data_IF_416425106963
#
_entry.id   IF_416425106963
#
_cell.length_a   1.000
_cell.length_b   1.000
_cell.length_c   1.000
_cell.angle_alpha   90.00
_cell.angle_beta   90.00
_cell.angle_gamma   90.00
#
_symmetry.space_group_name_H-M   'P 1'
#
loop_
_entity.id
_entity.type
_entity.pdbx_description
1 polymer ?
#
# COMPACT_ATOMS: atom_id res chain seq x y z
N UNK A 1 14.08 -19.83 -9.37
CA UNK A 1 13.38 -19.65 -8.24
C UNK A 1 12.12 -19.37 -8.31
N UNK A 2 11.98 -19.43 -7.97
CA UNK A 2 11.04 -19.43 -8.07
C UNK A 2 10.53 -18.22 -7.96
N UNK A 3 10.57 -17.98 -8.24
CA UNK A 3 9.33 -16.75 -7.79
C UNK A 3 8.29 -16.71 -6.88
N UNK A 4 7.97 -15.85 -6.30
CA UNK A 4 7.04 -16.19 -4.98
C UNK A 4 5.78 -15.06 -5.92
N UNK A 5 5.12 -15.69 -7.35
CA UNK A 5 4.09 -15.04 -7.94
C UNK A 5 3.32 -13.56 -6.73
N UNK A 6 3.07 -14.70 -5.39
CA UNK A 6 2.06 -13.69 -4.38
C UNK A 6 2.58 -12.51 -4.04
N UNK A 7 3.92 -12.48 -4.01
CA UNK A 7 4.44 -11.63 -3.58
C UNK A 7 4.78 -10.29 -3.94
N UNK A 8 3.66 -10.04 -4.63
CA UNK A 8 3.39 -8.07 -5.38
C UNK A 8 4.91 -7.78 -5.28
N UNK A 9 5.21 -7.54 -6.19
CA UNK A 9 6.32 -6.85 -7.17
C UNK A 9 6.28 -5.84 -7.94
N UNK A 10 5.03 -5.84 -8.62
CA UNK A 10 5.01 -4.48 -9.15
C UNK A 10 3.61 -3.80 -8.53
N UNK A 11 4.43 -2.67 -8.59
CA UNK A 11 3.10 -1.70 -7.52
C UNK A 11 2.84 -0.48 -8.43
N UNK A 12 1.19 -0.38 -8.16
CA UNK A 12 1.40 1.01 -8.24
C UNK A 12 0.88 1.99 -7.27
N UNK A 13 1.91 3.09 -7.61
CA UNK A 13 0.94 3.91 -6.02
C UNK A 13 0.22 4.98 -5.99
N UNK A 14 -0.56 5.18 -5.18
CA UNK A 14 -1.93 6.12 -5.00
C UNK A 14 -1.61 6.56 -4.18
N UNK A 15 -1.49 8.15 -4.25
CA UNK A 15 -1.87 9.03 -3.75
C UNK A 15 -2.70 10.05 -3.77
N UNK A 16 -3.22 11.02 -3.00
CA UNK A 16 -4.08 11.91 -2.85
C UNK A 16 -3.89 12.86 -2.16
N UNK A 17 -4.10 14.28 -2.51
CA UNK A 17 -3.93 15.63 -2.32
C UNK A 17 -5.07 15.95 -1.59
N UNK A 18 -5.14 16.01 -0.31
CA UNK A 18 -6.90 16.78 0.24
C UNK A 18 -6.64 18.30 0.79
N UNK A 19 -5.49 18.57 -0.02
CA UNK A 19 -5.15 20.08 0.30
C UNK A 19 -3.96 20.48 1.36
N UNK A 20 -3.08 18.89 1.15
CA UNK A 20 -2.14 18.88 2.44
C UNK A 20 -0.71 19.86 1.69
N UNK A 21 -0.48 20.82 2.33
CA UNK A 21 1.42 21.41 1.89
C UNK A 21 2.28 20.46 1.81
N UNK A 22 2.62 19.53 2.37
CA UNK A 22 3.47 18.19 2.80
C UNK A 22 3.37 17.52 1.70
N UNK A 23 2.36 17.40 0.58
CA UNK A 23 1.87 16.67 0.10
C UNK A 23 2.76 15.98 -1.18
N UNK A 24 4.17 16.82 -1.74
CA UNK A 24 4.85 15.74 -2.34
C UNK A 24 5.83 15.40 -1.67
N UNK A 25 6.57 15.87 -0.37
CA UNK A 25 7.36 14.94 0.53
C UNK A 25 6.52 13.76 0.77
N UNK A 26 5.27 13.70 0.66
CA UNK A 26 4.33 12.11 1.12
C UNK A 26 4.82 11.58 0.01
N UNK A 27 4.84 12.05 -1.16
CA UNK A 27 4.49 11.01 -1.72
C UNK A 27 5.96 10.83 -2.22
N UNK A 28 7.02 10.98 -1.88
CA UNK A 28 8.15 10.78 -2.02
C UNK A 28 8.84 9.85 -1.01
N UNK A 29 8.18 9.91 0.25
CA UNK A 29 8.14 8.86 1.23
C UNK A 29 7.44 7.82 1.13
N UNK A 30 6.55 7.58 0.46
CA UNK A 30 5.68 6.54 0.06
C UNK A 30 6.49 5.97 -1.18
N UNK A 31 6.97 6.50 -1.77
CA UNK A 31 7.92 5.29 -2.95
C UNK A 31 8.69 4.91 -2.31
N UNK A 32 9.84 5.13 -1.21
CA UNK A 32 10.94 4.96 -0.67
C UNK A 32 10.19 3.89 0.17
N UNK A 33 8.92 3.61 0.42
CA UNK A 33 8.62 2.64 1.35
C UNK A 33 8.68 1.61 0.26
N UNK A 34 7.41 1.68 -0.50
CA UNK A 34 7.72 0.83 -1.74
C UNK A 34 9.09 0.19 -2.30
N UNK A 35 9.72 0.70 -2.07
CA UNK A 35 11.50 0.15 -2.45
C UNK A 35 11.79 -0.45 -1.22
N UNK A 36 11.77 0.38 -0.49
CA UNK A 36 12.03 -0.72 0.81
C UNK A 36 11.26 -2.25 1.05
N UNK A 37 10.05 -2.17 0.70
CA UNK A 37 9.42 -3.50 0.59
C UNK A 37 9.87 -4.24 -0.65
N UNK A 38 10.93 -4.22 -1.38
CA UNK A 38 11.42 -5.06 -2.61
C UNK A 38 10.64 -5.15 -3.56
N UNK A 39 9.45 -3.95 -4.07
CA UNK A 39 8.58 -3.97 -5.02
C UNK A 39 9.58 -2.70 -5.96
N UNK A 40 8.59 -3.04 -7.02
CA UNK A 40 9.38 -1.95 -8.26
C UNK A 40 7.66 -1.20 -8.28
N UNK A 41 8.18 0.73 -8.46
CA UNK A 41 7.05 0.71 -9.16
C UNK A 41 6.90 1.27 -10.39
N UNK A 42 5.48 0.73 -11.09
CA UNK A 42 5.28 0.56 -12.48
C UNK A 42 4.34 1.30 -12.63
N UNK A 43 3.44 2.36 -11.68
CA UNK A 43 3.17 3.39 -12.23
C UNK A 43 2.88 4.13 -10.83
N UNK A 44 2.34 5.47 -11.27
CA UNK A 44 1.51 6.44 -9.83
C UNK A 44 0.95 6.99 -10.19
N UNK A 45 -0.17 7.35 -9.28
CA UNK A 45 -0.90 8.27 -9.80
C UNK A 45 -1.07 9.08 -8.17
N UNK A 46 -1.32 10.60 -8.93
CA UNK A 46 -1.61 11.51 -7.76
C UNK A 46 -2.74 11.94 -8.24
N UNK A 47 -3.77 12.10 -7.40
CA UNK A 47 -5.25 12.64 -7.56
C UNK A 47 -5.27 13.80 -6.55
N UNK A 48 -6.15 14.93 -7.02
CA UNK A 48 -6.94 15.54 -5.76
C UNK A 48 -8.49 15.75 -5.52
N UNK A 49 -8.32 15.80 -4.08
CA UNK A 49 -10.03 15.47 -3.69
C UNK A 49 -10.03 16.47 -2.34
N UNK A 50 -11.25 16.37 -2.01
CA UNK A 50 -11.55 17.46 -0.93
C UNK A 50 -12.00 16.59 0.42
N UNK A 51 -12.22 15.31 0.36
CA UNK A 51 -12.54 14.57 0.83
C UNK A 51 -12.26 13.19 0.44
N UNK A 52 -12.43 11.99 1.16
CA UNK A 52 -12.02 10.96 0.93
C UNK A 52 -13.65 10.11 0.58
N UNK A 53 -13.27 9.30 -0.31
CA UNK A 53 -14.77 8.49 -0.69
C UNK A 53 -15.27 7.57 -0.01
N UNK A 54 -16.38 7.07 0.75
CA UNK A 54 -16.66 6.01 1.98
C UNK A 54 -16.69 4.52 1.27
N UNK A 55 -16.71 4.52 -0.39
CA UNK A 55 -16.76 3.69 -0.87
C UNK A 55 -15.26 2.90 -1.32
N UNK A 56 -14.99 4.13 -2.32
CA UNK A 56 -13.58 3.58 -2.79
C UNK A 56 -12.17 4.53 -2.76
N UNK A 57 -12.55 5.22 -1.37
CA UNK A 57 -11.98 6.29 -1.16
C UNK A 57 -11.14 7.76 -1.97
N UNK A 58 -10.82 7.07 -2.99
CA UNK A 58 -10.56 8.28 -4.52
C UNK A 58 -11.93 8.58 -5.62
N UNK A 59 -13.09 8.24 -5.26
CA UNK A 59 -14.06 7.87 -5.62
C UNK A 59 -14.33 7.21 -6.97
N UNK A 60 -15.45 6.76 -7.38
CA UNK A 60 -15.62 6.10 -8.43
C UNK A 60 -15.72 5.85 -10.02
N UNK A 61 -14.94 7.90 -10.23
CA UNK A 61 -15.40 7.59 -11.38
C UNK A 61 -13.49 7.45 -11.58
N UNK A 62 -12.57 8.03 -10.59
CA UNK A 62 -11.19 7.99 -10.07
C UNK A 62 -11.01 6.60 -10.35
N UNK A 63 -11.99 5.79 -9.92
CA UNK A 63 -11.35 4.37 -9.45
C UNK A 63 -11.50 3.72 -10.98
N UNK A 64 -12.13 4.18 -11.70
CA UNK A 64 -12.41 3.69 -12.95
C UNK A 64 -10.91 3.40 -13.66
N UNK A 65 -10.67 4.91 -13.71
CA UNK A 65 -9.66 5.26 -14.23
C UNK A 65 -7.89 4.17 -13.84
N UNK A 66 -7.95 4.83 -12.63
CA UNK A 66 -6.80 3.87 -12.01
C UNK A 66 -7.01 2.32 -12.49
N UNK A 67 -8.34 1.71 -12.66
CA UNK A 67 -8.56 0.38 -12.89
C UNK A 67 -7.86 -0.07 -14.24
N UNK A 68 -7.75 1.02 -15.53
CA UNK A 68 -7.43 1.26 -16.71
C UNK A 68 -5.54 1.17 -16.35
N UNK A 69 -5.19 1.78 -15.24
CA UNK A 69 -3.90 2.45 -15.38
C UNK A 69 -3.09 0.87 -14.79
N UNK A 70 -4.09 0.42 -13.75
CA UNK A 70 -3.23 -0.68 -13.18
C UNK A 70 -2.86 -1.98 -14.32
N UNK A 71 -4.39 -1.95 -15.00
CA UNK A 71 -4.00 -3.26 -15.71
C UNK A 71 -3.04 -2.95 -17.00
N UNK A 72 -2.73 -1.65 -17.77
CA UNK A 72 -1.73 -0.66 -18.51
C UNK A 72 -0.71 -0.91 -18.23
N UNK A 73 -0.10 -0.84 -17.02
CA UNK A 73 1.38 -0.99 -16.20
C UNK A 73 1.28 -2.13 -15.91
N UNK A 74 0.76 -3.51 -15.88
CA UNK A 74 0.36 -4.77 -15.37
C UNK A 74 1.12 -4.49 -13.96
N UNK A 75 0.48 -3.73 -13.09
CA UNK A 75 0.17 -3.88 -11.38
C UNK A 75 0.20 -5.01 -11.06
N UNK A 76 0.60 -5.28 -10.22
CA UNK A 76 -0.39 -6.59 -9.21
C UNK A 76 -0.14 -6.20 -7.44
N UNK A 77 0.08 -5.58 -7.69
CA UNK A 77 0.05 -4.75 -5.90
C UNK A 77 -0.24 -3.45 -6.36
N UNK A 78 -1.43 -2.75 -5.14
CA UNK A 78 -1.54 -1.40 -5.26
C UNK A 78 -1.41 -0.71 -4.09
N UNK A 79 -0.66 -0.24 -3.78
CA UNK A 79 -0.35 0.61 -2.50
C UNK A 79 -0.92 2.15 -2.58
N UNK A 80 -1.88 2.53 -1.35
CA UNK A 80 -2.35 3.30 -1.03
C UNK A 80 -1.32 4.41 0.07
N UNK A 81 -1.21 5.82 -0.17
CA UNK A 81 -0.27 6.22 0.45
C UNK A 81 -1.15 7.04 1.86
N UNK A 82 -2.02 5.86 2.05
CA UNK A 82 -3.07 6.65 3.33
C UNK A 82 -4.02 5.66 4.00
N UNK A 83 -4.45 5.47 5.36
CA UNK A 83 -4.99 4.68 5.59
C UNK A 83 -6.44 4.11 4.73
N UNK A 84 -6.89 3.01 5.10
CA UNK A 84 -8.35 2.37 4.93
C UNK A 84 -8.97 1.81 5.70
N UNK A 85 -10.07 2.38 5.80
CA UNK A 85 -11.01 1.61 6.32
C UNK A 85 -11.67 -0.07 5.69
N UNK A 86 -11.36 -1.14 6.46
CA UNK A 86 -11.89 -2.38 6.19
C UNK A 86 -12.51 -2.38 4.86
N UNK A 87 -13.91 -1.50 4.94
CA UNK A 87 -14.27 -1.83 3.64
C UNK A 87 -14.15 -0.92 2.57
N UNK A 88 -13.35 -0.13 2.48
CA UNK A 88 -12.71 0.61 1.44
C UNK A 88 -11.55 -0.52 0.79
N UNK A 89 -11.11 -0.78 2.03
CA UNK A 89 -10.07 -1.99 1.56
C UNK A 89 -10.74 -2.86 0.44
N UNK A 90 -11.37 -3.19 0.91
CA UNK A 90 -12.66 -4.81 0.39
C UNK A 90 -12.98 -4.27 -0.79
N UNK A 91 -13.66 -3.15 -0.62
CA UNK A 91 -14.35 -2.86 -1.99
C UNK A 91 -13.31 -2.80 -3.48
N UNK A 92 -12.22 -2.33 -2.72
CA UNK A 92 -11.22 -1.72 -3.74
C UNK A 92 -10.34 -3.04 -4.12
N UNK A 93 -10.45 -3.68 -3.60
CA UNK A 93 -9.57 -5.05 -4.14
C UNK A 93 -10.93 -5.67 -4.63
N UNK A 94 -12.15 -5.98 -4.78
CA UNK A 94 -12.70 -6.49 -5.32
C UNK A 94 -12.74 -5.59 -6.90
N UNK A 95 -12.85 -4.27 -7.08
CA UNK A 95 -12.77 -3.59 -8.10
C UNK A 95 -11.65 -3.37 -8.78
N UNK A 96 -10.68 -3.44 -8.23
CA UNK A 96 -9.49 -3.84 -8.93
C UNK A 96 -8.83 -4.90 -9.42
N UNK A 97 -9.34 -6.23 -8.65
CA UNK A 97 -8.73 -7.60 -8.56
C UNK A 97 -7.70 -7.15 -8.89
N UNK A 98 -7.17 -6.90 -7.41
CA UNK A 98 -5.57 -6.33 -6.88
C UNK A 98 -5.49 -6.93 -5.67
N UNK A 99 -4.35 -7.08 -5.32
CA UNK A 99 -3.69 -6.98 -4.09
C UNK A 99 -3.65 -5.42 -3.47
N UNK A 100 -4.34 -5.16 -2.37
CA UNK A 100 -4.05 -3.26 -1.72
C UNK A 100 -3.35 -3.65 -0.86
N UNK A 101 -2.43 -2.40 -0.13
CA UNK A 101 -2.03 -2.25 1.00
C UNK A 101 -1.72 -0.81 0.86
N UNK A 102 -2.68 -0.59 2.38
CA UNK A 102 -2.38 0.87 2.89
C UNK A 102 -1.03 1.42 3.41
N UNK A 103 -0.71 2.27 4.58
CA UNK A 103 0.18 2.83 4.47
C UNK A 103 0.65 1.63 5.83
N UNK A 104 -0.09 1.58 6.53
CA UNK A 104 -0.14 0.78 7.73
C UNK A 104 0.18 -0.63 7.39
N UNK A 105 -0.31 -0.94 6.11
CA UNK A 105 0.25 -2.83 6.21
C UNK A 105 1.23 -2.59 5.37
N UNK A 106 1.80 -1.58 4.78
CA UNK A 106 3.02 -1.53 3.96
C UNK A 106 4.34 -1.75 5.03
N UNK A 107 4.08 -0.88 6.25
CA UNK A 107 4.77 -0.66 7.04
C UNK A 107 4.94 -2.00 7.45
N UNK A 108 4.00 -2.51 7.97
CA UNK A 108 4.22 -3.90 8.92
C UNK A 108 5.01 -5.02 7.71
N UNK A 109 4.51 -4.73 6.24
CA UNK A 109 5.42 -5.96 5.46
C UNK A 109 6.68 -5.34 5.37
N UNK A 110 6.87 -3.95 5.84
CA UNK A 110 8.81 -3.73 5.51
C UNK A 110 9.17 -4.61 6.71
N UNK A 111 8.25 -4.52 8.14
CA UNK A 111 9.40 -4.94 9.31
C UNK A 111 9.05 -6.56 8.72
N UNK A 112 8.07 -7.54 8.73
CA UNK A 112 7.89 -8.51 8.04
C UNK A 112 9.15 -9.24 7.43
N UNK A 113 9.71 -8.36 6.38
CA UNK A 113 10.85 -8.76 5.53
C UNK A 113 11.63 -8.63 6.57
N UNK A 114 12.15 -7.78 7.06
CA UNK A 114 13.50 -7.23 7.74
C UNK A 114 13.72 -8.15 8.49
N UNK A 115 12.27 -8.63 10.02
CA UNK A 115 12.27 -9.56 10.57
C UNK A 115 13.04 -11.09 9.75
N UNK A 116 12.61 -11.33 8.73
CA UNK A 116 12.79 -13.00 8.06
C UNK A 116 14.41 -12.67 7.98
N UNK A 117 15.24 -11.45 7.26
CA UNK A 117 16.47 -11.52 6.87
C UNK A 117 17.23 -11.14 7.75
N UNK A 118 16.83 -10.90 9.26
CA UNK A 118 18.23 -10.83 10.25
C UNK A 118 17.60 -11.95 11.52
N UNK A 119 18.44 -13.15 11.16
CA UNK A 119 18.33 -13.86 12.03
C UNK A 119 18.71 -14.08 13.16
N UNK A 120 19.57 -13.49 13.90
CA UNK A 120 20.39 -12.94 15.06
C UNK A 120 19.31 -12.25 15.66
N UNK A 121 18.22 -11.63 15.16
CA UNK A 121 17.38 -10.47 15.80
C UNK A 121 15.94 -11.21 15.98
N UNK A 122 16.01 -12.25 14.93
CA UNK A 122 14.52 -12.40 14.82
C UNK A 122 13.21 -12.99 16.15
N UNK A 123 14.26 -13.44 17.13
CA UNK A 123 13.11 -13.45 18.35
C UNK A 123 12.38 -12.15 18.83
N UNK A 124 13.63 -10.82 19.11
CA UNK A 124 13.14 -10.01 19.13
C UNK A 124 12.13 -8.97 17.95
N UNK A 125 12.52 -9.11 16.96
CA UNK A 125 11.90 -8.50 15.79
C UNK A 125 10.49 -9.33 15.91
N UNK A 126 10.31 -10.16 16.02
CA UNK A 126 8.96 -10.97 16.15
C UNK A 126 8.24 -11.08 16.77
N UNK A 127 8.37 -10.44 18.10
CA UNK A 127 8.16 -9.89 19.58
C UNK A 127 6.89 -8.49 19.29
N UNK A 128 8.15 -7.29 18.57
CA UNK A 128 8.04 -6.39 18.06
C UNK A 128 6.93 -6.21 16.91
N UNK A 129 6.98 -7.43 15.62
CA UNK A 129 5.89 -7.39 15.28
C UNK A 129 4.37 -7.85 15.58
N UNK A 130 4.94 -8.63 16.97
CA UNK A 130 3.70 -9.18 17.67
C UNK A 130 2.29 -8.07 18.42
N UNK A 131 3.44 -7.42 19.03
CA UNK A 131 2.94 -6.18 19.82
C UNK A 131 2.01 -5.16 18.70
N UNK A 132 3.10 -4.60 17.45
CA UNK A 132 2.98 -3.89 16.56
C UNK A 132 1.10 -4.51 16.03
N UNK A 133 1.39 -5.42 15.62
CA UNK A 133 0.06 -6.04 15.09
C UNK A 133 -1.06 -5.95 16.01
N UNK A 134 -0.86 -6.66 17.26
CA UNK A 134 -2.49 -6.57 18.18
C UNK A 134 -2.87 -5.18 18.48
N UNK A 135 -2.14 -4.06 18.31
CA UNK A 135 -2.14 -2.51 18.83
C UNK A 135 -3.32 -2.41 17.74
N UNK A 136 -2.74 -2.55 16.35
CA UNK A 136 -3.08 -2.00 15.42
C UNK A 136 -4.84 -2.91 14.76
N UNK A 137 -4.80 -4.50 15.87
CA UNK A 137 -5.87 -4.94 15.08
C UNK A 137 -7.18 -4.20 16.11
N UNK A 138 -6.85 -3.80 17.51
CA UNK A 138 -7.06 -2.68 18.72
C UNK A 138 -7.50 -2.23 18.61
N UNK A 139 -6.66 -1.18 18.12
CA UNK A 139 -7.11 0.25 17.55
C UNK A 139 -8.06 0.58 16.80
#
# INVERSE_FOLDING_TARGET
MFERPNEGKSACVISINFGDTDFEESVEEIKELVLSADMNIVSTVNIKRSAPDPKYFLGSGKAEEVKFIIQESKADTVIFNHNLSPSQERNLEKYFSTRIFDRTALILLIFAKRAKSHEGKLQVELAQLDHLSTRLIKG
#
